data_IF_168619578069
#
_entry.id   IF_168619578069
#
_cell.length_a   1.000
_cell.length_b   1.000
_cell.length_c   1.000
_cell.angle_alpha   90.00
_cell.angle_beta   90.00
_cell.angle_gamma   90.00
#
_symmetry.space_group_name_H-M   'P 1'
#
loop_
_entity.id
_entity.type
_entity.pdbx_description
1 polymer ?
#
# COMPACT_ATOMS: atom_id res chain seq x y z
N UNK A 1 -21.38 -16.50 40.55
CA UNK A 1 -21.23 -15.06 41.13
C UNK A 1 -19.83 -14.88 39.92
N UNK A 2 -20.21 -13.50 39.52
CA UNK A 2 -19.67 -12.76 38.34
C UNK A 2 -18.40 -12.44 38.85
N UNK A 3 -17.61 -12.22 37.81
CA UNK A 3 -16.07 -12.34 37.92
C UNK A 3 -16.19 -10.26 38.21
N UNK A 4 -15.07 -10.18 38.73
CA UNK A 4 -14.89 -8.22 39.05
C UNK A 4 -13.70 -7.82 37.82
N UNK A 5 -13.57 -6.55 37.76
CA UNK A 5 -12.85 -6.47 36.66
C UNK A 5 -11.05 -6.51 36.64
N UNK A 6 -11.06 -6.59 38.70
CA UNK A 6 -9.58 -6.95 39.33
C UNK A 6 -9.39 -8.42 39.24
N UNK A 7 -10.12 -8.94 39.10
CA UNK A 7 -10.46 -10.90 39.09
C UNK A 7 -9.99 -11.17 37.80
N UNK A 8 -10.47 -10.31 36.41
CA UNK A 8 -10.62 -10.18 35.42
C UNK A 8 -8.75 -9.72 34.71
N UNK A 9 -7.97 -8.73 35.48
CA UNK A 9 -7.08 -8.34 35.41
C UNK A 9 -5.90 -9.42 35.99
N UNK A 10 -6.25 -10.03 37.08
CA UNK A 10 -5.32 -10.81 37.55
C UNK A 10 -5.21 -12.27 36.94
N UNK A 11 -6.66 -12.82 36.35
CA UNK A 11 -6.48 -14.04 35.21
C UNK A 11 -5.59 -13.87 34.02
N UNK A 12 -5.42 -12.17 33.93
CA UNK A 12 -4.79 -12.02 32.65
C UNK A 12 -2.81 -12.11 33.19
N UNK A 13 -2.84 -11.99 33.92
CA UNK A 13 -1.53 -11.63 34.56
C UNK A 13 -1.08 -12.95 34.66
N UNK A 14 -2.17 -13.94 35.16
CA UNK A 14 -1.33 -15.67 35.49
C UNK A 14 -1.21 -16.36 33.60
N UNK A 15 -1.91 -15.89 33.02
CA UNK A 15 -1.45 -16.29 31.44
C UNK A 15 -0.28 -16.07 31.01
N UNK A 16 -0.29 -14.27 31.23
CA UNK A 16 1.21 -13.92 30.79
C UNK A 16 2.37 -14.16 31.76
N UNK A 17 2.19 -14.94 32.76
CA UNK A 17 3.10 -15.87 33.19
C UNK A 17 3.14 -17.43 32.69
N UNK A 18 2.46 -17.85 32.80
CA UNK A 18 2.14 -19.30 31.89
C UNK A 18 1.49 -20.17 32.81
N UNK A 19 1.25 -19.49 33.81
CA UNK A 19 0.67 -20.24 35.16
C UNK A 19 -1.03 -20.90 34.42
N UNK A 20 -1.14 -21.01 33.32
CA UNK A 20 -2.67 -21.49 33.07
C UNK A 20 -3.43 -22.20 34.56
N UNK A 21 -2.85 -23.47 34.49
CA UNK A 21 -3.53 -24.26 35.62
C UNK A 21 -3.88 -23.49 37.11
N UNK A 22 -3.34 -22.47 37.33
CA UNK A 22 -3.63 -21.53 38.32
C UNK A 22 -4.75 -20.88 37.84
N UNK A 23 -4.54 -20.35 37.17
CA UNK A 23 -5.88 -19.65 36.38
C UNK A 23 -7.00 -20.24 36.45
N UNK A 24 -7.40 -21.61 36.09
CA UNK A 24 -8.32 -22.43 35.82
C UNK A 24 -8.91 -23.02 37.11
N UNK A 25 -7.83 -23.12 38.12
CA UNK A 25 -8.19 -22.89 39.85
C UNK A 25 -8.75 -21.60 39.91
N UNK A 26 -8.34 -20.75 40.42
CA UNK A 26 -9.34 -19.61 40.78
C UNK A 26 -10.47 -19.16 39.86
N UNK A 27 -10.38 -19.35 38.24
CA UNK A 27 -11.70 -19.53 38.28
C UNK A 27 -12.67 -19.95 38.58
N UNK A 28 -12.42 -21.63 38.96
CA UNK A 28 -13.28 -22.37 39.45
C UNK A 28 -13.45 -22.33 40.43
N UNK A 29 -12.62 -22.05 41.18
CA UNK A 29 -13.18 -21.59 43.07
C UNK A 29 -13.40 -20.00 42.73
N UNK A 30 -13.81 -19.11 42.15
CA UNK A 30 -14.32 -17.65 42.42
C UNK A 30 -15.89 -17.85 42.26
N UNK A 31 -16.21 -18.74 40.53
CA UNK A 31 -17.47 -19.16 40.05
C UNK A 31 -17.95 -19.76 40.76
N UNK A 32 -17.49 -21.03 41.18
CA UNK A 32 -18.33 -21.97 41.45
C UNK A 32 -18.45 -23.13 40.01
N UNK A 33 -17.91 -22.82 38.86
CA UNK A 33 -18.19 -23.43 37.68
C UNK A 33 -17.38 -25.15 37.94
N UNK A 34 -17.81 -25.97 37.11
CA UNK A 34 -16.98 -26.92 37.03
C UNK A 34 -15.65 -26.78 36.32
N UNK A 35 -14.58 -27.74 36.48
CA UNK A 35 -13.59 -28.04 35.63
C UNK A 35 -13.26 -27.68 33.92
N UNK A 36 -14.22 -28.68 33.58
CA UNK A 36 -14.44 -28.34 32.23
C UNK A 36 -15.11 -26.59 31.40
N UNK A 37 -15.72 -26.07 32.64
CA UNK A 37 -15.97 -24.79 31.98
C UNK A 37 -14.86 -23.82 32.35
N UNK A 38 -14.45 -24.00 33.74
CA UNK A 38 -13.31 -23.09 33.98
C UNK A 38 -12.26 -23.14 32.82
N UNK A 39 -12.18 -24.76 32.38
CA UNK A 39 -10.63 -24.74 31.02
C UNK A 39 -10.96 -23.85 30.35
N UNK A 40 -12.58 -24.32 29.65
CA UNK A 40 -13.02 -23.60 28.22
C UNK A 40 -12.76 -22.26 28.39
N UNK A 41 -13.06 -21.16 30.00
CA UNK A 41 -13.33 -19.80 29.77
C UNK A 41 -11.78 -19.65 29.58
N UNK A 42 -11.06 -20.14 30.27
CA UNK A 42 -9.58 -19.90 30.25
C UNK A 42 -9.12 -19.81 28.78
N UNK A 43 -9.30 -20.99 28.03
CA UNK A 43 -8.88 -21.26 27.06
C UNK A 43 -9.33 -19.87 25.31
N UNK A 44 -10.89 -20.07 25.92
CA UNK A 44 -11.37 -18.36 25.24
C UNK A 44 -10.68 -17.48 25.48
N UNK A 45 -10.49 -16.96 26.70
CA UNK A 45 -9.34 -15.55 27.04
C UNK A 45 -8.46 -16.07 26.60
N UNK A 46 -7.37 -16.87 26.48
CA UNK A 46 -6.35 -17.17 26.26
C UNK A 46 -6.07 -16.88 24.25
N UNK A 47 -7.41 -17.24 23.65
CA UNK A 47 -7.53 -17.36 22.28
C UNK A 47 -7.66 -15.79 22.15
N UNK A 48 -8.91 -15.17 22.59
CA UNK A 48 -9.52 -13.86 21.89
C UNK A 48 -8.41 -12.45 22.65
N UNK A 49 -7.22 -12.48 23.82
CA UNK A 49 -6.15 -11.65 23.87
C UNK A 49 -5.15 -12.08 22.92
N UNK A 50 -4.34 -11.55 22.40
CA UNK A 50 -3.44 -12.09 21.37
C UNK A 50 -2.21 -12.47 22.12
N UNK A 51 -2.35 -13.83 21.86
CA UNK A 51 -1.09 -14.56 22.67
C UNK A 51 -0.99 -15.40 21.54
N UNK A 52 0.02 -15.39 20.94
CA UNK A 52 0.29 -16.51 19.95
C UNK A 52 1.15 -17.57 20.93
N UNK A 53 0.84 -18.84 20.92
CA UNK A 53 1.59 -20.43 21.65
C UNK A 53 2.90 -20.39 20.68
N UNK A 54 3.60 -19.27 20.86
CA UNK A 54 4.99 -19.38 20.54
C UNK A 54 5.04 -19.76 22.10
N UNK A 55 5.97 -21.03 22.20
CA UNK A 55 7.00 -21.59 22.67
C UNK A 55 7.76 -20.04 22.96
N UNK A 56 8.07 -19.81 24.49
CA UNK A 56 8.83 -18.41 24.79
C UNK A 56 10.06 -18.50 24.41
N UNK A 57 10.73 -18.45 23.49
CA UNK A 57 11.85 -18.42 23.21
C UNK A 57 12.61 -17.16 24.04
N UNK A 58 13.74 -17.49 24.75
CA UNK A 58 13.71 -16.37 25.54
C UNK A 58 15.05 -15.26 25.15
N UNK A 59 15.06 -13.58 25.38
CA UNK A 59 15.55 -13.28 24.58
C UNK A 59 17.21 -13.52 24.21
N UNK A 60 17.51 -14.47 25.53
CA UNK A 60 18.99 -14.92 24.80
C UNK A 60 18.96 -15.87 23.79
N UNK A 61 17.97 -16.42 23.99
CA UNK A 61 17.96 -17.44 22.75
C UNK A 61 17.90 -16.77 21.06
N UNK A 62 16.62 -15.37 21.65
CA UNK A 62 16.91 -14.88 20.02
C UNK A 62 18.35 -14.45 19.70
N UNK A 63 18.61 -13.60 20.67
CA UNK A 63 19.85 -13.33 20.38
C UNK A 63 20.88 -14.26 19.85
N UNK A 64 21.37 -15.61 20.91
CA UNK A 64 21.99 -16.61 20.17
C UNK A 64 22.03 -17.32 18.80
N UNK A 65 20.49 -17.43 18.22
CA UNK A 65 19.92 -17.10 17.02
C UNK A 65 19.88 -16.54 16.16
N UNK A 66 20.22 -15.32 16.43
CA UNK A 66 20.51 -14.22 15.34
C UNK A 66 21.93 -13.88 14.90
N UNK A 67 23.06 -14.16 16.08
CA UNK A 67 24.16 -14.07 15.67
C UNK A 67 24.44 -15.95 14.59
N UNK A 68 23.94 -17.09 14.70
CA UNK A 68 24.56 -17.60 14.03
C UNK A 68 23.53 -17.75 12.93
N UNK A 69 22.27 -17.36 12.44
CA UNK A 69 21.92 -16.91 11.24
C UNK A 69 22.68 -15.84 10.56
N UNK A 70 23.74 -14.66 11.25
CA UNK A 70 24.50 -14.13 11.18
C UNK A 70 25.66 -14.17 10.24
N UNK A 71 26.27 -15.60 11.20
CA UNK A 71 27.63 -16.41 10.50
C UNK A 71 26.85 -17.66 9.42
N UNK A 72 25.87 -17.39 8.88
CA UNK A 72 25.13 -18.70 7.76
C UNK A 72 24.92 -19.85 8.16
N UNK A 73 25.17 -20.07 9.35
CA UNK A 73 25.27 -21.43 10.33
C UNK A 73 23.48 -21.84 10.63
N UNK A 74 22.63 -21.94 9.72
CA UNK A 74 21.31 -21.68 9.98
C UNK A 74 20.83 -23.06 10.53
N UNK A 75 21.85 -24.22 9.72
CA UNK A 75 21.60 -25.18 10.29
C UNK A 75 21.72 -25.61 11.79
N UNK A 76 22.90 -25.13 12.37
CA UNK A 76 23.10 -24.91 13.55
C UNK A 76 21.83 -24.22 14.66
N UNK A 77 21.34 -23.37 14.13
CA UNK A 77 20.24 -22.56 15.12
C UNK A 77 19.24 -23.86 14.88
N UNK A 78 18.58 -24.03 13.68
CA UNK A 78 17.20 -25.20 13.32
C UNK A 78 18.10 -26.64 14.36
N UNK A 79 19.16 -27.16 14.63
CA UNK A 79 19.51 -27.96 15.31
C UNK A 79 19.15 -27.73 16.80
N UNK A 80 19.69 -26.15 17.46
CA UNK A 80 19.76 -25.94 18.58
C UNK A 80 18.12 -25.94 18.98
N UNK A 81 17.01 -25.36 18.22
CA UNK A 81 15.49 -24.94 18.14
C UNK A 81 15.29 -26.94 18.60
N UNK A 82 15.78 -27.20 17.73
CA UNK A 82 14.84 -28.78 17.94
C UNK A 82 15.49 -29.87 19.27
N UNK A 83 16.39 -29.19 19.78
CA UNK A 83 17.03 -29.61 20.69
C UNK A 83 17.23 -29.42 21.97
N UNK A 84 16.45 -27.98 22.16
CA UNK A 84 17.15 -27.28 23.47
C UNK A 84 16.10 -26.61 23.56
N UNK A 85 14.75 -26.63 22.66
CA UNK A 85 13.35 -26.11 23.01
C UNK A 85 12.55 -26.93 22.62
N UNK A 86 12.94 -28.08 22.17
CA UNK A 86 12.04 -29.44 22.11
C UNK A 86 11.07 -29.14 20.70
N UNK A 87 11.49 -27.70 19.65
CA UNK A 87 10.32 -28.00 18.55
C UNK A 87 10.38 -29.23 17.83
N UNK A 88 9.25 -29.03 16.97
CA UNK A 88 9.43 -30.05 16.00
C UNK A 88 10.10 -29.64 14.94
N UNK A 89 11.01 -30.28 14.05
CA UNK A 89 12.08 -30.24 12.67
C UNK A 89 11.74 -29.17 11.93
N UNK A 90 10.38 -29.54 11.15
CA UNK A 90 10.00 -28.48 10.56
C UNK A 90 9.48 -27.19 11.11
N UNK A 91 9.25 -27.24 12.61
CA UNK A 91 8.50 -25.68 12.92
C UNK A 91 9.76 -24.99 13.22
N UNK A 92 10.93 -25.83 13.64
CA UNK A 92 12.32 -24.95 14.04
C UNK A 92 13.09 -24.38 12.36
N UNK A 93 12.39 -25.38 11.44
CA UNK A 93 13.30 -24.55 10.00
C UNK A 93 12.24 -23.15 9.51
N UNK A 94 10.75 -23.68 9.61
CA UNK A 94 10.21 -22.44 9.42
C UNK A 94 10.56 -20.92 10.39
N UNK A 95 10.31 -21.32 11.53
CA UNK A 95 10.72 -20.44 12.31
C UNK A 95 12.09 -19.34 11.84
N UNK A 96 13.69 -20.58 12.00
CA UNK A 96 14.27 -19.87 10.86
C UNK A 96 14.33 -18.80 9.71
N UNK A 97 13.79 -19.70 8.75
CA UNK A 97 13.10 -19.20 7.77
C UNK A 97 12.75 -17.61 7.64
N UNK A 98 12.16 -17.28 8.59
CA UNK A 98 11.07 -16.41 8.93
C UNK A 98 12.27 -15.43 9.39
N UNK A 99 12.64 -15.70 10.49
CA UNK A 99 14.23 -14.82 10.96
C UNK A 99 15.00 -14.10 9.61
N UNK A 100 15.45 -15.50 8.83
CA UNK A 100 16.43 -14.83 7.78
C UNK A 100 15.89 -14.15 6.90
N UNK A 101 14.44 -14.31 6.60
CA UNK A 101 13.77 -12.95 5.88
C UNK A 101 13.79 -12.14 6.30
N UNK A 102 12.81 -11.66 7.90
CA UNK A 102 13.39 -10.51 8.40
C UNK A 102 14.61 -9.95 8.40
N UNK A 103 15.41 -10.41 8.96
CA UNK A 103 16.96 -9.96 8.63
C UNK A 103 17.03 -9.59 7.29
N UNK A 104 16.75 -10.40 6.59
CA UNK A 104 17.04 -9.22 4.87
C UNK A 104 16.21 -8.72 4.56
N UNK A 105 14.97 -8.31 4.82
CA UNK A 105 13.85 -7.57 4.80
C UNK A 105 14.48 -6.19 5.71
N UNK A 106 14.72 -6.46 7.20
CA UNK A 106 15.61 -4.99 7.99
C UNK A 106 17.03 -4.59 7.24
N UNK A 107 17.47 -5.16 7.19
CA UNK A 107 19.10 -4.97 6.32
C UNK A 107 18.47 -3.93 5.32
N UNK A 108 17.59 -3.93 4.60
CA UNK A 108 17.64 -3.56 3.40
C UNK A 108 17.63 -2.40 3.64
N UNK A 109 18.08 -1.18 4.45
CA UNK A 109 17.76 0.21 4.97
C UNK A 109 17.34 0.72 3.00
N UNK A 110 16.32 1.57 3.38
CA UNK A 110 16.25 2.79 2.68
C UNK A 110 17.49 3.87 2.01
N UNK A 111 17.97 4.03 1.11
CA UNK A 111 19.19 4.17 0.87
C UNK A 111 19.25 5.90 1.16
N UNK A 112 19.60 6.55 2.07
CA UNK A 112 19.15 7.91 2.45
C UNK A 112 19.88 8.94 1.64
N UNK A 113 19.99 9.75 0.21
CA UNK A 113 20.39 10.31 -0.48
C UNK A 113 20.31 11.66 0.81
N UNK A 114 21.70 11.93 0.95
CA UNK A 114 22.12 13.49 1.97
C UNK A 114 21.68 14.32 0.97
N UNK A 115 20.84 14.95 2.00
CA UNK A 115 20.44 16.78 1.36
C UNK A 115 19.40 17.03 1.40
N UNK A 116 18.28 16.47 1.76
CA UNK A 116 16.86 17.15 1.97
C UNK A 116 16.62 16.86 3.30
N UNK A 117 16.17 18.32 3.72
CA UNK A 117 15.05 18.96 5.09
C UNK A 117 13.83 18.01 4.42
N UNK A 118 13.86 16.54 5.33
CA UNK A 118 12.73 15.60 4.84
C UNK A 118 11.60 15.95 6.19
N UNK A 119 10.26 16.05 6.28
CA UNK A 119 9.34 15.31 7.24
C UNK A 119 9.30 14.33 7.11
N UNK A 120 9.90 13.49 7.59
CA UNK A 120 10.24 11.96 7.75
C UNK A 120 8.73 11.13 7.62
N UNK A 121 7.12 11.43 8.30
CA UNK A 121 6.30 10.74 8.31
C UNK A 121 5.53 11.01 7.11
N UNK A 122 5.46 12.40 6.76
CA UNK A 122 4.46 12.34 5.88
C UNK A 122 4.79 12.53 4.39
N UNK A 123 6.35 12.88 4.47
CA UNK A 123 6.51 12.86 2.61
C UNK A 123 6.93 11.18 2.21
N UNK A 124 7.00 10.13 3.18
CA UNK A 124 7.09 8.35 3.12
C UNK A 124 5.78 8.05 2.82
N UNK A 125 4.67 8.93 2.93
CA UNK A 125 3.51 8.12 2.68
C UNK A 125 2.80 8.23 1.37
N UNK A 126 3.53 9.48 0.57
CA UNK A 126 2.95 9.54 -0.62
C UNK A 126 4.23 9.54 -1.69
N UNK A 127 4.53 9.05 -2.96
CA UNK A 127 5.82 9.37 -3.61
C UNK A 127 5.24 10.72 -4.40
N UNK A 128 5.93 11.61 -5.09
CA UNK A 128 6.22 12.99 -5.57
C UNK A 128 5.39 14.19 -4.35
N UNK A 129 4.99 14.55 -3.53
CA UNK A 129 4.58 15.52 -2.46
C UNK A 129 5.55 15.92 -2.44
N UNK A 130 7.50 15.82 -1.96
CA UNK A 130 8.47 16.46 -1.55
C UNK A 130 8.96 17.08 -3.09
N UNK A 131 8.18 16.17 -4.28
CA UNK A 131 9.15 16.85 -5.60
C UNK A 131 7.65 17.95 -5.96
N UNK A 132 6.51 17.51 -5.69
CA UNK A 132 5.51 19.13 -5.98
C UNK A 132 5.86 20.48 -5.25
N UNK A 133 6.25 20.51 -3.75
CA UNK A 133 7.03 20.91 -3.09
C UNK A 133 8.10 21.96 -3.54
N UNK A 134 9.00 21.28 -3.88
CA UNK A 134 9.79 21.89 -4.58
C UNK A 134 9.82 22.13 -5.91
N UNK A 135 9.04 22.09 -7.06
CA UNK A 135 8.44 22.27 -8.38
C UNK A 135 7.95 23.81 -7.87
N UNK A 136 6.55 23.66 -7.17
CA UNK A 136 6.22 25.00 -6.50
C UNK A 136 6.54 26.12 -6.18
N UNK A 137 8.09 25.58 -5.45
CA UNK A 137 9.31 26.49 -5.19
C UNK A 137 9.61 27.24 -6.25
N UNK A 138 10.16 26.71 -7.11
CA UNK A 138 10.58 27.12 -8.51
C UNK A 138 10.14 27.85 -9.12
N UNK A 139 8.94 27.35 -9.29
CA UNK A 139 7.58 28.00 -10.32
C UNK A 139 7.32 29.22 -9.58
N UNK A 140 7.25 29.18 -8.25
CA UNK A 140 7.06 30.96 -7.28
C UNK A 140 8.25 31.84 -7.75
N UNK A 141 9.37 30.97 -7.80
CA UNK A 141 10.28 31.52 -7.69
C UNK A 141 10.83 32.25 -9.51
N UNK A 142 10.70 31.75 -10.68
CA UNK A 142 10.28 31.98 -12.17
C UNK A 142 8.88 33.09 -12.39
N UNK A 143 7.46 32.81 -11.51
CA UNK A 143 6.68 33.97 -10.98
C UNK A 143 7.25 35.34 -10.60
N UNK A 144 8.25 35.31 -9.97
CA UNK A 144 8.37 36.27 -9.30
C UNK A 144 9.60 37.38 -10.26
N UNK A 145 10.10 36.65 -10.43
CA UNK A 145 11.17 37.17 -12.16
C UNK A 145 10.50 37.53 -13.01
N UNK A 146 9.40 36.92 -13.26
CA UNK A 146 8.68 37.39 -14.69
C UNK A 146 8.02 38.88 -14.29
N UNK A 147 6.99 38.49 -12.60
CA UNK A 147 6.48 39.91 -12.50
C UNK A 147 7.57 41.13 -12.71
N UNK A 148 8.86 40.81 -11.95
CA UNK A 148 9.85 42.17 -11.88
C UNK A 148 10.12 42.65 -13.47
N UNK A 149 10.39 42.10 -14.41
CA UNK A 149 10.49 42.25 -16.12
C UNK A 149 9.45 42.76 -16.01
N UNK A 150 8.03 42.41 -15.96
CA UNK A 150 6.71 42.91 -16.54
C UNK A 150 6.78 44.51 -16.02
N UNK A 151 6.77 44.26 -14.43
CA UNK A 151 7.08 45.62 -13.65
C UNK A 151 7.82 46.77 -14.49
N UNK A 152 9.03 46.54 -15.04
CA UNK A 152 10.41 47.21 -15.40
C UNK A 152 9.98 47.34 -17.10
N UNK A 153 9.52 46.28 -17.89
CA UNK A 153 8.74 46.95 -19.32
C UNK A 153 7.62 47.70 -18.84
N UNK A 154 6.83 48.00 -17.69
CA UNK A 154 5.62 48.64 -17.52
C UNK A 154 6.14 50.44 -17.42
N UNK A 155 7.23 50.65 -16.54
CA UNK A 155 8.26 51.62 -16.42
C UNK A 155 8.54 52.58 -17.67
N UNK A 156 9.35 51.24 -18.62
CA UNK A 156 10.13 51.83 -20.12
C UNK A 156 8.99 52.15 -20.88
N UNK A 157 7.72 51.73 -20.34
CA UNK A 157 6.71 51.36 -21.87
C UNK A 157 6.49 53.00 -23.01
N UNK A 158 6.57 52.34 -24.13
CA UNK A 158 6.44 53.37 -25.08
C UNK A 158 5.21 53.11 -26.06
N UNK A 159 3.90 53.70 -25.20
CA UNK A 159 2.60 53.19 -25.88
C UNK A 159 2.39 53.68 -28.04
N UNK A 160 3.66 53.97 -28.26
CA UNK A 160 3.50 54.53 -30.12
C UNK A 160 4.33 52.95 -30.13
N UNK A 161 5.31 52.20 -29.48
CA UNK A 161 6.14 51.19 -30.40
C UNK A 161 5.54 49.93 -30.38
N UNK A 162 5.00 49.42 -31.70
CA UNK A 162 4.10 47.99 -31.98
C UNK A 162 4.93 47.05 -31.19
N UNK A 163 6.23 47.08 -31.43
CA UNK A 163 7.20 45.93 -30.94
C UNK A 163 6.87 45.83 -29.24
N UNK A 164 7.09 47.20 -28.47
CA UNK A 164 7.39 46.91 -27.04
C UNK A 164 5.53 47.05 -26.45
N UNK A 165 4.61 46.93 -27.22
CA UNK A 165 3.65 46.83 -27.06
C UNK A 165 3.22 45.02 -27.22
N UNK A 166 3.56 44.24 -28.35
CA UNK A 166 3.34 43.19 -28.49
C UNK A 166 4.31 42.18 -27.62
N UNK A 167 5.43 42.72 -26.89
CA UNK A 167 6.12 41.91 -25.77
C UNK A 167 5.53 42.28 -24.82
N UNK A 168 5.24 43.28 -24.00
CA UNK A 168 4.31 43.59 -23.08
C UNK A 168 2.99 42.96 -23.10
N UNK A 169 2.08 42.35 -24.14
CA UNK A 169 1.38 41.43 -24.42
C UNK A 169 1.57 40.05 -23.91
N UNK A 170 3.00 39.56 -24.48
CA UNK A 170 3.30 38.14 -23.85
C UNK A 170 3.31 37.85 -22.85
N UNK A 171 4.11 39.06 -21.96
CA UNK A 171 4.60 39.31 -20.82
C UNK A 171 3.68 38.73 -19.77
N UNK A 172 2.12 39.74 -20.12
CA UNK A 172 0.84 39.43 -19.27
C UNK A 172 0.56 38.17 -19.56
N UNK A 173 0.46 37.81 -20.54
CA UNK A 173 -0.46 36.52 -20.75
C UNK A 173 0.72 35.51 -19.97
N UNK A 174 1.77 36.01 -19.72
CA UNK A 174 2.78 34.34 -19.27
C UNK A 174 2.04 34.71 -17.78
N UNK A 175 2.25 35.85 -16.94
CA UNK A 175 1.66 36.33 -16.00
C UNK A 175 0.64 35.36 -15.50
N UNK A 176 -0.30 35.68 -16.39
CA UNK A 176 -1.75 35.31 -15.96
C UNK A 176 -2.16 33.43 -16.01
N UNK A 177 -1.17 33.26 -16.89
CA UNK A 177 -0.79 32.06 -16.96
C UNK A 177 -0.78 31.39 -15.27
N UNK A 178 0.49 31.57 -14.90
CA UNK A 178 1.07 31.51 -13.26
C UNK A 178 -0.31 32.14 -12.49
N UNK A 179 -0.92 33.50 -12.61
CA UNK A 179 -1.95 33.65 -11.59
C UNK A 179 -3.20 32.32 -11.71
N UNK A 180 -2.97 31.76 -12.43
CA UNK A 180 -4.10 30.34 -12.53
C UNK A 180 -4.12 29.15 -11.90
N UNK A 181 -2.46 28.87 -12.45
CA UNK A 181 -1.69 27.35 -12.60
C UNK A 181 -1.42 27.63 -10.93
N UNK A 182 -0.86 28.76 -10.16
CA UNK A 182 -0.05 28.55 -9.14
C UNK A 182 -1.37 28.48 -7.83
N UNK A 183 -2.24 28.88 -7.43
CA UNK A 183 -3.52 28.39 -6.76
C UNK A 183 -3.78 27.35 -6.33
N UNK A 184 -3.74 26.77 -8.00
CA UNK A 184 -4.68 25.37 -8.03
C UNK A 184 -3.23 24.61 -7.08
N UNK A 185 -2.17 24.49 -7.79
CA UNK A 185 -1.15 23.49 -7.22
C UNK A 185 -1.21 23.40 -5.98
N UNK A 186 -0.99 25.27 -5.30
CA UNK A 186 -1.02 25.43 -4.06
C UNK A 186 -2.22 24.36 -3.05
N UNK A 187 -3.41 24.76 -3.52
CA UNK A 187 -5.05 24.28 -2.87
C UNK A 187 -4.29 22.85 -3.50
N UNK A 188 -3.66 21.96 -4.02
CA UNK A 188 -3.82 20.73 -4.40
C UNK A 188 -2.76 19.93 -3.55
N UNK A 189 -2.01 20.82 -3.33
CA UNK A 189 -0.93 20.59 -2.22
C UNK A 189 -1.30 20.19 -0.46
N UNK A 190 -2.04 21.59 -0.27
CA UNK A 190 -2.68 21.23 0.67
C UNK A 190 -4.34 20.35 1.08
N UNK A 191 -4.90 20.15 0.07
CA UNK A 191 -5.90 19.10 0.18
C UNK A 191 -5.02 17.69 0.42
N UNK A 192 -4.51 17.21 -0.19
CA UNK A 192 -3.18 15.94 0.27
C UNK A 192 -2.66 16.09 1.53
N UNK A 193 -2.26 17.16 2.04
CA UNK A 193 -1.27 17.29 3.46
C UNK A 193 -2.84 17.27 4.47
N UNK A 194 -3.83 17.94 4.20
CA UNK A 194 -4.68 17.70 4.86
C UNK A 194 -5.54 16.15 5.19
N UNK A 195 -5.74 15.52 3.88
CA UNK A 195 -5.85 14.06 3.45
C UNK A 195 -4.70 13.06 4.69
N UNK A 196 -3.43 13.57 4.23
CA UNK A 196 -2.35 12.94 4.93
C UNK A 196 -2.92 12.69 6.38
N UNK A 197 -3.16 14.10 7.30
CA UNK A 197 -3.41 14.59 8.24
C UNK A 197 -4.04 13.64 9.43
N UNK A 198 -5.08 13.92 8.23
CA UNK A 198 -6.35 12.09 8.64
C UNK A 198 -5.73 11.35 8.89
N UNK A 199 -5.13 10.64 7.80
CA UNK A 199 -4.84 9.45 7.80
C UNK A 199 -3.61 9.16 8.73
N UNK A 200 -2.58 9.86 9.42
CA UNK A 200 -1.69 9.86 10.03
C UNK A 200 -2.60 9.38 11.72
N UNK A 201 -3.59 10.32 11.91
CA UNK A 201 -4.14 10.29 13.06
C UNK A 201 -5.48 9.24 13.68
N UNK A 202 -5.92 8.82 11.70
CA UNK A 202 -6.67 7.38 12.14
C UNK A 202 -6.06 6.17 12.87
N UNK A 203 -6.69 6.14 14.27
CA UNK A 203 -6.86 5.09 14.23
C UNK A 203 -7.21 3.67 13.83
N UNK A 204 -6.53 2.14 13.41
CA UNK A 204 -6.78 1.52 11.87
C UNK A 204 -8.11 0.88 12.80
N UNK A 205 -9.22 1.04 12.38
CA UNK A 205 -10.77 0.47 12.60
C UNK A 205 -9.99 -0.97 12.24
N UNK A 206 -11.18 -2.13 13.22
CA UNK A 206 -10.94 -3.31 13.51
C UNK A 206 -11.18 -3.71 12.35
N UNK A 207 -11.94 -3.00 11.45
CA UNK A 207 -12.67 -3.55 9.93
C UNK A 207 -12.85 -3.07 8.84
N UNK A 208 -12.37 -3.06 7.74
CA UNK A 208 -12.37 -2.25 6.75
C UNK A 208 -12.20 -3.16 5.44
N UNK A 209 -12.66 -2.01 4.42
CA UNK A 209 -12.19 -3.01 3.09
C UNK A 209 -11.54 -2.37 2.46
N UNK A 210 -10.49 -2.77 1.47
CA UNK A 210 -9.99 -2.05 0.54
C UNK A 210 -10.03 -2.60 -0.57
N UNK A 211 -10.37 -1.79 -1.85
CA UNK A 211 -10.74 -2.16 -3.46
C UNK A 211 -9.57 -2.17 -4.00
N UNK A 212 -9.62 -2.68 -5.00
CA UNK A 212 -8.43 -3.07 -6.12
C UNK A 212 -8.56 -1.67 -6.75
N UNK A 213 -7.19 -0.73 -7.20
CA UNK A 213 -7.36 0.23 -7.37
C UNK A 213 -7.03 0.61 -9.01
N UNK A 214 -8.46 0.90 -9.65
CA UNK A 214 -7.95 1.12 -11.08
C UNK A 214 -8.20 2.74 -11.46
N UNK A 215 -7.25 3.17 -12.03
CA UNK A 215 -7.55 4.16 -12.21
C UNK A 215 -8.37 4.87 -13.28
N UNK A 216 -9.26 5.67 -12.75
CA UNK A 216 -10.41 6.42 -13.64
C UNK A 216 -9.81 7.04 -15.03
N UNK A 217 -8.45 7.86 -14.91
CA UNK A 217 -7.96 8.13 -15.95
C UNK A 217 -7.95 6.89 -17.31
N UNK A 218 -7.32 6.16 -16.71
CA UNK A 218 -6.72 4.74 -17.77
C UNK A 218 -8.40 4.55 -18.10
N UNK A 219 -9.28 3.99 -17.64
CA UNK A 219 -10.70 3.62 -17.94
C UNK A 219 -10.92 5.07 -19.05
N UNK A 220 -11.01 6.13 -18.64
CA UNK A 220 -11.53 6.76 -19.53
C UNK A 220 -11.33 7.13 -21.00
N UNK A 221 -9.67 7.04 -20.82
CA UNK A 221 -8.42 6.67 -22.23
C UNK A 221 -9.04 5.44 -22.81
N UNK A 222 -9.20 4.46 -22.31
CA UNK A 222 -9.84 3.46 -23.22
C UNK A 222 -11.41 3.97 -23.66
N UNK A 223 -12.14 4.23 -23.07
CA UNK A 223 -13.35 4.67 -23.17
C UNK A 223 -13.18 5.75 -24.95
N UNK A 224 -12.71 6.49 -24.45
CA UNK A 224 -12.19 7.92 -25.39
C UNK A 224 -11.69 6.86 -26.75
N UNK A 225 -10.77 6.23 -26.54
CA UNK A 225 -10.32 5.52 -27.47
C UNK A 225 -11.31 4.60 -28.25
N UNK A 226 -12.89 3.72 -27.89
CA UNK A 226 -13.56 3.21 -28.40
C UNK A 226 -14.27 4.17 -28.91
N UNK A 227 -14.29 5.19 -28.36
CA UNK A 227 -14.99 6.41 -28.72
C UNK A 227 -14.65 7.14 -30.34
N UNK A 228 -13.30 7.28 -29.82
CA UNK A 228 -12.48 7.52 -31.57
C UNK A 228 -12.96 6.31 -32.55
N UNK A 229 -12.92 5.47 -32.26
CA UNK A 229 -12.80 4.67 -33.10
C UNK A 229 -14.37 3.94 -33.35
N UNK A 230 -15.07 4.46 -32.82
CA UNK A 230 -17.06 4.55 -33.43
C UNK A 230 -17.67 5.81 -34.15
N UNK A 231 -16.75 6.89 -34.42
CA UNK A 231 -16.23 7.85 -35.15
C UNK A 231 -15.41 7.28 -37.01
N UNK A 232 -14.38 6.91 -36.69
CA UNK A 232 -13.88 6.83 -37.60
C UNK A 232 -14.31 5.56 -38.41
N UNK A 233 -14.59 4.13 -37.68
CA UNK A 233 -15.28 3.55 -38.41
C UNK A 233 -16.08 3.63 -40.01
N UNK A 234 -17.20 4.34 -39.39
CA UNK A 234 -18.15 4.85 -40.15
C UNK A 234 -17.93 5.68 -41.44
N UNK A 235 -16.52 6.62 -41.00
CA UNK A 235 -15.72 7.16 -42.01
C UNK A 235 -15.36 7.16 -42.61
N UNK A 236 -14.36 6.24 -42.30
CA UNK A 236 -13.67 4.89 -43.30
C UNK A 236 -14.38 3.73 -44.43
N UNK A 237 -15.68 3.76 -43.67
CA UNK A 237 -16.72 3.26 -44.61
C UNK A 237 -16.79 3.85 -45.90
N UNK A 238 -17.54 5.01 -45.70
CA UNK A 238 -17.85 6.39 -46.46
C UNK A 238 -16.78 6.40 -47.57
N UNK A 239 -15.72 6.82 -47.62
CA UNK A 239 -14.71 6.94 -48.02
C UNK A 239 -14.04 5.58 -48.76
N UNK A 240 -14.13 4.56 -48.40
CA UNK A 240 -13.40 3.02 -49.12
C UNK A 240 -13.89 2.57 -50.55
N UNK A 241 -13.45 3.15 -51.55
CA UNK A 241 -14.14 2.18 -52.68
C UNK A 241 -13.94 0.80 -52.93
N UNK A 242 -14.68 0.14 -52.99
CA UNK A 242 -14.61 -1.21 -52.41
C UNK A 242 -14.04 -2.28 -53.34
N UNK A 243 -13.40 -1.56 -54.49
CA UNK A 243 -11.93 -2.05 -55.83
C UNK A 243 -10.52 -2.02 -54.81
N UNK A 244 -10.37 -1.51 -53.95
CA UNK A 244 -9.05 -0.78 -53.40
C UNK A 244 -8.93 -1.96 -52.15
N UNK A 245 -8.26 -2.69 -52.48
CA UNK A 245 -7.66 -4.25 -51.91
C UNK A 245 -7.45 -3.55 -50.63
N UNK A 246 -6.43 -2.42 -50.52
CA UNK A 246 -5.56 -1.44 -49.25
C UNK A 246 -6.51 -1.00 -48.52
N UNK A 247 -7.91 -0.75 -48.25
CA UNK A 247 -8.60 0.11 -47.99
C UNK A 247 -9.18 -0.95 -46.65
N UNK A 248 -9.59 -2.23 -47.55
CA UNK A 248 -9.96 -3.62 -46.94
C UNK A 248 -8.92 -3.76 -45.93
N UNK A 249 -7.76 -3.97 -46.31
CA UNK A 249 -7.22 -4.44 -45.22
C UNK A 249 -6.82 -3.64 -44.05
N UNK A 250 -6.81 -2.12 -44.55
CA UNK A 250 -6.74 -1.36 -42.89
C UNK A 250 -8.32 -1.55 -42.12
N UNK A 251 -9.38 -2.02 -43.12
CA UNK A 251 -10.32 -1.84 -41.62
C UNK A 251 -10.29 -3.01 -41.27
N UNK A 252 -9.92 -4.39 -41.44
CA UNK A 252 -9.14 -5.58 -40.88
C UNK A 252 -8.54 -5.35 -39.72
N UNK A 253 -7.49 -4.51 -39.96
CA UNK A 253 -6.15 -3.63 -38.86
C UNK A 253 -7.07 -3.51 -37.80
N UNK A 254 -8.08 -2.42 -38.21
CA UNK A 254 -8.58 -1.54 -37.08
C UNK A 254 -9.58 -2.15 -36.89
N UNK A 255 -10.33 -3.08 -36.68
CA UNK A 255 -11.32 -3.82 -36.11
C UNK A 255 -10.28 -5.28 -35.41
N UNK A 256 -9.21 -5.47 -35.61
CA UNK A 256 -8.37 -6.11 -34.86
C UNK A 256 -7.78 -5.58 -33.57
N UNK A 257 -7.38 -3.98 -33.80
CA UNK A 257 -6.87 -3.06 -32.78
C UNK A 257 -8.56 -2.82 -31.78
N UNK A 258 -9.21 -2.35 -32.43
CA UNK A 258 -10.45 -2.14 -31.74
C UNK A 258 -11.48 -3.49 -30.62
N UNK A 259 -11.44 -4.66 -31.26
CA UNK A 259 -11.47 -6.01 -30.39
C UNK A 259 -10.41 -6.00 -29.36
N UNK A 260 -9.32 -6.06 -29.48
CA UNK A 260 -8.52 -5.96 -28.68
C UNK A 260 -8.34 -4.79 -27.52
N UNK A 261 -8.63 -3.64 -27.83
CA UNK A 261 -8.80 -2.35 -27.32
C UNK A 261 -9.83 -2.50 -26.04
N UNK A 262 -10.80 -3.30 -26.24
CA UNK A 262 -12.17 -3.76 -25.78
C UNK A 262 -12.10 -4.87 -25.18
N UNK A 263 -10.87 -5.62 -25.36
CA UNK A 263 -10.44 -7.05 -24.33
C UNK A 263 -9.84 -6.51 -23.04
N UNK A 264 -8.82 -5.73 -23.31
CA UNK A 264 -8.60 -4.73 -22.08
C UNK A 264 -9.08 -4.50 -21.56
N UNK A 265 -9.80 -3.19 -21.58
CA UNK A 265 -11.08 -2.77 -21.29
C UNK A 265 -12.15 -3.45 -20.10
N UNK A 266 -12.09 -4.26 -20.96
CA UNK A 266 -13.15 -5.80 -20.20
C UNK A 266 -12.24 -6.57 -18.85
N UNK A 267 -10.97 -6.80 -19.11
CA UNK A 267 -10.10 -7.19 -17.97
C UNK A 267 -9.87 -5.93 -17.10
N UNK A 268 -9.92 -4.73 -17.13
CA UNK A 268 -9.77 -3.91 -16.33
C UNK A 268 -11.27 -3.86 -15.25
N UNK A 269 -12.08 -3.75 -16.12
CA UNK A 269 -13.64 -4.05 -15.62
C UNK A 269 -13.29 -5.10 -14.77
N UNK A 270 -13.53 -6.12 -14.67
CA UNK A 270 -13.28 -7.46 -14.43
C UNK A 270 -12.25 -7.22 -13.19
N UNK A 271 -11.14 -6.49 -12.99
CA UNK A 271 -10.15 -6.42 -11.97
C UNK A 271 -10.57 -5.38 -10.91
N UNK A 272 -11.36 -4.47 -11.12
CA UNK A 272 -12.16 -3.79 -10.17
C UNK A 272 -13.27 -3.93 -9.71
N UNK A 273 -13.94 -5.41 -9.25
CA UNK A 273 -14.60 -5.96 -8.84
C UNK A 273 -13.99 -6.73 -7.70
N UNK A 274 -12.77 -6.83 -7.57
CA UNK A 274 -11.85 -7.27 -6.36
C UNK A 274 -11.52 -6.65 -5.37
N UNK A 275 -11.83 -7.16 -4.09
CA UNK A 275 -11.63 -5.89 -2.95
C UNK A 275 -10.91 -7.43 -1.82
N UNK A 276 -10.36 -6.15 -0.63
CA UNK A 276 -9.94 -7.00 0.37
C UNK A 276 -10.59 -6.56 1.59
N UNK A 277 -11.71 -7.46 2.34
CA UNK A 277 -12.01 -7.41 3.45
C UNK A 277 -10.83 -7.61 4.48
N UNK A 278 -11.05 -6.80 5.44
CA UNK A 278 -9.79 -6.99 6.64
C UNK A 278 -10.46 -6.56 7.60
N UNK A 279 -10.63 -8.10 8.87
CA UNK A 279 -10.77 -7.75 10.39
C UNK A 279 -9.88 -8.01 11.37
N UNK A 280 -10.23 -7.68 12.32
CA UNK A 280 -9.49 -8.39 13.30
C UNK A 280 -8.44 -9.90 13.38
N UNK A 281 -9.09 -10.48 12.45
CA UNK A 281 -8.75 -12.22 12.81
C UNK A 281 -8.56 -12.94 11.56
N UNK A 282 -8.77 -12.16 10.14
CA UNK A 282 -8.53 -12.39 9.18
C UNK A 282 -8.95 -11.99 8.13
N UNK A 283 -8.21 -11.91 6.91
CA UNK A 283 -8.49 -11.21 5.78
C UNK A 283 -8.79 -12.09 4.49
N UNK A 284 -10.10 -11.52 4.29
CA UNK A 284 -10.95 -12.35 2.80
C UNK A 284 -10.69 -11.64 1.97
N UNK A 285 -10.19 -12.35 0.78
CA UNK A 285 -10.74 -11.59 -0.71
C UNK A 285 -11.80 -11.99 -1.27
N UNK A 286 -12.60 -10.92 -1.69
CA UNK A 286 -13.90 -10.55 -2.32
C UNK A 286 -13.70 -10.34 -3.69
N UNK A 287 -14.84 -10.90 -4.49
CA UNK A 287 -14.99 -10.61 -6.21
C UNK A 287 -16.65 -10.57 -5.93
N UNK A 288 -17.29 -9.46 -6.00
CA UNK A 288 -18.11 -8.34 -6.04
C UNK A 288 -18.61 -8.66 -5.19
N UNK A 289 -18.12 -8.60 -4.04
CA UNK A 289 -19.05 -8.49 -2.30
C UNK A 289 -19.13 -9.97 -1.80
N UNK A 290 -18.94 -10.97 -3.11
CA UNK A 290 -18.63 -12.20 -2.40
C UNK A 290 -17.75 -13.04 -2.01
N UNK A 291 -17.39 -13.34 -0.92
CA UNK A 291 -15.92 -14.16 -0.65
C UNK A 291 -15.61 -15.17 -1.11
N UNK A 292 -14.29 -14.84 -1.74
CA UNK A 292 -13.85 -16.05 -2.58
C UNK A 292 -13.00 -17.35 -1.96
N UNK A 293 -12.09 -16.39 -1.10
CA UNK A 293 -11.05 -16.97 0.12
C UNK A 293 -11.27 -15.82 1.46
N UNK A 294 -10.41 -16.55 2.00
CA UNK A 294 -10.03 -16.29 3.26
C UNK A 294 -8.55 -16.69 3.94
N UNK A 295 -8.38 -15.93 5.00
CA UNK A 295 -6.88 -15.75 5.49
C UNK A 295 -7.13 -15.65 6.95
N UNK A 296 -6.88 -16.53 8.45
CA UNK A 296 -6.15 -15.85 9.39
C UNK A 296 -5.13 -15.37 9.29
N UNK A 297 -5.01 -14.20 10.14
CA UNK A 297 -3.73 -13.46 9.97
C UNK A 297 -2.54 -13.70 10.39
N UNK A 298 -2.74 -14.52 11.44
CA UNK A 298 -1.71 -15.87 11.95
C UNK A 298 -1.20 -16.61 10.58
N UNK A 299 -1.56 -16.80 9.79
CA UNK A 299 -1.42 -17.57 8.70
C UNK A 299 -0.67 -16.88 7.70
N UNK A 300 -0.20 -15.71 7.94
CA UNK A 300 0.14 -14.66 6.96
C UNK A 300 1.39 -15.00 7.35
N UNK A 301 2.59 -15.09 6.61
CA UNK A 301 3.58 -15.09 6.58
C UNK A 301 4.19 -14.28 6.67
N UNK A 302 4.09 -12.90 5.12
CA UNK A 302 4.67 -11.74 5.21
C UNK A 302 3.66 -11.43 4.10
N UNK A 303 3.76 -9.56 4.00
CA UNK A 303 3.19 -9.05 3.18
C UNK A 303 4.40 -8.26 2.45
N UNK A 304 3.44 -7.86 0.35
CA UNK A 304 4.90 -7.22 0.21
C UNK A 304 3.93 -5.57 -0.83
N UNK A 305 4.95 -5.03 -0.19
CA UNK A 305 4.40 -3.80 -1.38
C UNK A 305 5.25 -3.16 -1.79
N UNK A 306 5.35 -3.01 -3.30
CA UNK A 306 5.79 -2.74 -4.29
C UNK A 306 4.96 -2.19 -5.51
N UNK A 307 5.68 -1.54 -6.20
CA UNK A 307 4.75 -0.92 -7.52
C UNK A 307 5.21 -1.89 -9.16
N UNK A 308 4.76 -1.67 -10.00
CA UNK A 308 5.03 -2.33 -11.26
C UNK A 308 6.05 -1.53 -11.69
N UNK A 309 7.35 -1.67 -12.37
CA UNK A 309 8.21 -1.64 -13.17
C UNK A 309 7.44 -1.48 -14.96
N UNK A 310 7.99 -0.41 -15.61
CA UNK A 310 7.40 -0.58 -16.49
C UNK A 310 8.98 -1.16 -17.25
N UNK A 311 9.12 -1.83 -18.90
CA UNK A 311 10.25 -2.32 -19.59
C UNK A 311 11.42 -1.57 -19.57
N UNK A 312 10.77 0.69 -19.32
CA UNK A 312 11.81 1.12 -19.41
C UNK A 312 12.21 1.94 -18.36
N UNK A 313 12.40 1.33 -17.33
CA UNK A 313 12.59 1.51 -15.86
C UNK A 313 11.30 2.61 -14.82
N UNK A 314 10.96 3.24 -15.68
CA UNK A 314 9.98 4.13 -14.86
C UNK A 314 8.59 3.16 -14.21
N UNK A 315 8.57 3.67 -12.91
CA UNK A 315 7.87 3.01 -11.93
C UNK A 315 6.70 3.81 -11.90
N UNK A 316 5.34 3.10 -11.73
CA UNK A 316 3.64 3.72 -12.17
C UNK A 316 3.59 4.45 -10.98
N UNK A 317 4.21 4.07 -9.68
CA UNK A 317 3.85 5.01 -9.01
C UNK A 317 2.40 4.42 -7.73
N UNK A 318 2.20 3.33 -8.44
CA UNK A 318 0.67 2.72 -8.04
C UNK A 318 1.06 1.52 -7.15
N UNK A 319 1.02 1.66 -5.76
CA UNK A 319 1.17 0.32 -4.82
C UNK A 319 0.81 -0.22 -5.14
N UNK A 320 1.00 -2.26 -5.24
CA UNK A 320 0.46 -3.35 -5.28
C UNK A 320 0.69 -4.01 -3.91
N UNK A 321 -0.18 -4.59 -3.51
CA UNK A 321 0.22 -5.70 -2.00
C UNK A 321 -0.17 -7.23 -2.63
N UNK A 322 1.17 -7.48 -2.17
CA UNK A 322 0.89 -9.25 -2.31
C UNK A 322 0.88 -9.80 -0.84
N UNK A 323 0.05 -10.77 -0.45
CA UNK A 323 -0.11 -11.23 0.93
C UNK A 323 0.39 -12.31 0.50
N UNK A 324 1.44 -12.98 1.49
CA UNK A 324 1.73 -14.51 1.05
C UNK A 324 1.54 -15.52 2.29
N UNK A 325 0.86 -16.63 2.24
CA UNK A 325 0.40 -17.72 3.27
C UNK A 325 1.71 -18.25 4.03
N UNK A 326 1.56 -19.17 4.61
CA UNK A 326 2.31 -19.50 5.80
C UNK A 326 3.26 -20.65 4.97
N UNK A 327 2.62 -21.16 3.80
CA UNK A 327 3.16 -22.08 2.79
C UNK A 327 4.51 -21.33 1.35
N UNK A 328 4.50 -19.79 1.98
CA UNK A 328 4.91 -18.82 1.08
C UNK A 328 3.87 -18.60 -0.26
N UNK A 329 3.09 -19.15 -0.86
CA UNK A 329 1.97 -19.11 -2.07
C UNK A 329 0.94 -17.69 -1.59
N UNK A 330 1.12 -17.16 -3.08
CA UNK A 330 0.05 -16.11 -3.19
C UNK A 330 -1.04 -15.95 -2.53
N UNK A 331 -1.61 -15.32 -1.72
CA UNK A 331 -2.96 -15.69 -1.51
C UNK A 331 -3.81 -14.58 -2.34
N UNK A 332 -3.07 -13.47 -2.25
CA UNK A 332 -4.01 -12.21 -2.90
C UNK A 332 -2.86 -11.23 -3.71
N UNK A 333 -2.89 -11.00 -4.76
CA UNK A 333 -2.29 -9.73 -5.82
C UNK A 333 -3.30 -8.77 -6.12
N UNK A 334 -3.18 -7.64 -6.06
CA UNK A 334 -4.15 -6.33 -5.88
C UNK A 334 -3.58 -4.99 -6.02
N UNK A 335 -3.60 -4.23 -6.98
CA UNK A 335 -3.33 -3.22 -7.01
C UNK A 335 -4.23 -2.39 -6.19
N UNK A 336 -3.75 -1.01 -5.28
CA UNK A 336 -4.72 -0.73 -4.25
C UNK A 336 -4.34 0.99 -4.33
N UNK A 337 -4.81 1.62 -3.68
CA UNK A 337 -5.24 3.46 -3.31
C UNK A 337 -3.48 3.22 -2.53
N UNK A 338 -3.06 4.77 -3.49
CA UNK A 338 -1.95 5.25 -1.86
C UNK A 338 -2.73 5.61 -0.58
N UNK A 339 -3.73 5.94 -0.20
CA UNK A 339 -4.50 5.95 1.04
C UNK A 339 -4.34 4.81 1.55
N UNK A 340 -5.27 3.72 0.61
CA UNK A 340 -5.49 2.13 1.26
C UNK A 340 -4.11 1.44 1.83
N UNK A 341 -2.46 1.91 0.92
CA UNK A 341 -1.24 1.30 1.23
C UNK A 341 -1.60 1.94 2.49
N UNK A 342 -1.07 3.21 2.89
CA UNK A 342 -0.59 3.45 4.29
C UNK A 342 -1.70 3.12 5.13
N UNK A 343 -3.03 2.81 5.33
CA UNK A 343 -3.85 2.28 5.99
C UNK A 343 -3.42 0.32 6.38
N UNK A 344 -3.57 -0.28 5.29
CA UNK A 344 -2.74 -1.64 5.30
C UNK A 344 -1.61 -1.74 5.93
N UNK A 345 -0.18 -0.94 5.75
CA UNK A 345 0.37 -0.56 6.46
C UNK A 345 0.83 -0.86 7.64
N UNK A 346 0.04 0.37 8.41
CA UNK A 346 -0.73 0.77 9.90
C UNK A 346 -1.21 -0.53 10.37
N UNK A 347 -1.81 -1.14 9.78
CA UNK A 347 -3.00 -1.94 10.35
C UNK A 347 -1.97 -3.50 10.19
N UNK A 348 -1.01 -4.10 9.41
CA UNK A 348 -0.57 -5.13 9.90
C UNK A 348 1.21 -5.35 10.03
N UNK A 349 1.20 -4.03 10.46
CA UNK A 349 2.59 -3.64 11.39
C UNK A 349 1.89 -3.86 13.09
N UNK A 350 0.53 -3.53 13.21
CA UNK A 350 -0.10 -3.46 14.53
C UNK A 350 -0.63 -4.87 15.13
N UNK A 351 -0.70 -5.51 13.93
CA UNK A 351 -0.69 -7.37 14.34
C UNK A 351 0.77 -8.25 14.12
N UNK A 352 1.22 -7.31 14.52
CA UNK A 352 2.75 -8.15 14.48
C UNK A 352 3.02 -9.00 12.26
N UNK A 353 2.64 -9.01 11.77
CA UNK A 353 3.05 -9.04 10.61
C UNK A 353 4.04 -9.07 9.92
N UNK A 354 4.63 -9.37 9.06
CA UNK A 354 6.04 -9.10 8.38
C UNK A 354 5.99 -8.31 7.42
N UNK A 355 6.21 -6.76 7.46
CA UNK A 355 6.04 -5.93 6.05
C UNK A 355 7.54 -6.21 5.38
N UNK A 356 7.44 -6.52 4.04
CA UNK A 356 8.67 -5.86 2.90
C UNK A 356 8.26 -4.63 2.05
N UNK A 357 8.72 -3.48 2.79
CA UNK A 357 7.83 -2.63 1.47
C UNK A 357 9.05 -1.67 0.66
N UNK A 358 8.92 -2.40 -0.36
CA UNK A 358 9.82 -2.05 -1.72
C UNK A 358 9.26 -1.04 -2.50
N UNK A 359 7.98 -0.60 -2.50
CA UNK A 359 7.49 0.81 -2.52
C UNK A 359 7.53 1.39 -2.60
N UNK A 360 8.32 2.47 -1.54
CA UNK A 360 8.48 3.34 -0.73
C UNK A 360 10.24 3.27 -0.33
N UNK A 361 10.76 2.57 -1.32
CA UNK A 361 12.12 2.86 -0.89
C UNK A 361 12.50 3.69 -2.32
N UNK A 362 12.60 5.26 -1.39
CA UNK A 362 12.91 6.20 -2.77
C UNK A 362 13.74 7.25 -1.52
#
# INVERSE_FOLDING_TARGET
MELSEKDEEYIISLIKQGKKVDAIVFVKDKTGMSLKEAKDYIDKKANNEYYEENISISKEDEEYIYSLINENKKLQAVTFLHKEKEMDLKEAMDYIERKVLKNKITAKKPIHKRGYIFDEKLDILIPNLARQKKALKIMLSIFLVLLVITLIQLIFLDRSSDIKMKILRYSISGILLFIITLPLIILNIHIIKNKLKKLENLEVSNQFEVKTFVSNFHLFLHALLILIFIIIIPIFFVKINYKDYKGIFYFFVLIAITIYAIYELLKILKNKKYSLNINSREVALLYNKNEMKSIKIEKINFIKFYDKKSKRGVRSNIPTIEIFDSEKNIFAEMNIKTSDYILLKKYFKKYEVLVNDEFNRL
#
